data_IF_754100726796
#
_entry.id   IF_754100726796
#
_cell.length_a   1.000
_cell.length_b   1.000
_cell.length_c   1.000
_cell.angle_alpha   90.00
_cell.angle_beta   90.00
_cell.angle_gamma   90.00
#
_symmetry.space_group_name_H-M   'P 1'
#
loop_
_entity.id
_entity.type
_entity.pdbx_description
1 polymer ?
#
# COMPACT_ATOMS: atom_id res chain seq x y z
N UNK A 1 17.06 -6.30 -33.60
CA UNK A 1 17.21 -5.69 -32.45
C UNK A 1 18.30 -5.77 -31.96
N UNK A 2 19.60 -4.90 -31.28
CA UNK A 2 20.78 -4.87 -30.99
C UNK A 2 20.27 -5.23 -29.17
N UNK A 3 21.14 -5.33 -28.97
CA UNK A 3 21.15 -5.82 -27.28
C UNK A 3 21.55 -4.76 -26.53
N UNK A 4 20.99 -4.31 -25.40
CA UNK A 4 20.68 -3.42 -24.44
C UNK A 4 22.53 -3.76 -24.19
N UNK A 5 22.70 -2.41 -24.04
CA UNK A 5 24.55 -2.43 -22.90
C UNK A 5 24.15 -2.46 -21.79
N UNK A 6 25.03 -2.38 -20.97
CA UNK A 6 25.15 -2.52 -19.71
C UNK A 6 25.43 -0.68 -18.67
N UNK A 7 25.28 0.20 -19.75
CA UNK A 7 25.31 1.85 -19.63
C UNK A 7 23.93 2.14 -19.88
N UNK A 8 22.93 1.43 -21.08
CA UNK A 8 21.58 1.33 -21.22
C UNK A 8 20.96 0.98 -19.83
N UNK A 9 21.24 -0.11 -19.87
CA UNK A 9 20.34 -0.62 -18.58
C UNK A 9 20.61 0.20 -17.51
N UNK A 10 21.70 0.67 -16.99
CA UNK A 10 21.60 1.78 -15.91
C UNK A 10 20.99 2.72 -16.07
N UNK A 11 20.91 3.46 -16.95
CA UNK A 11 20.09 4.62 -17.48
C UNK A 11 18.53 3.69 -17.50
N UNK A 12 18.02 2.66 -17.61
CA UNK A 12 16.76 2.47 -17.70
C UNK A 12 15.95 2.49 -16.17
N UNK A 13 17.39 1.72 -15.43
CA UNK A 13 17.09 1.55 -14.29
C UNK A 13 17.16 2.70 -13.30
N UNK A 14 18.18 3.93 -13.47
CA UNK A 14 17.66 5.27 -13.13
C UNK A 14 16.08 5.71 -13.58
N UNK A 15 15.80 5.58 -14.40
CA UNK A 15 14.48 5.85 -15.22
C UNK A 15 13.40 5.17 -14.27
N UNK A 16 13.18 3.77 -13.92
CA UNK A 16 12.43 2.84 -13.43
C UNK A 16 12.58 3.63 -11.41
N UNK A 17 13.60 3.52 -11.36
CA UNK A 17 13.51 4.26 -10.19
C UNK A 17 13.10 5.31 -9.42
N UNK A 18 13.12 6.31 -10.46
CA UNK A 18 11.90 7.83 -9.98
C UNK A 18 10.91 7.28 -10.64
N UNK A 19 10.69 6.51 -11.55
CA UNK A 19 8.84 6.01 -11.31
C UNK A 19 8.86 5.61 -10.33
N UNK A 20 9.30 4.32 -9.53
CA UNK A 20 8.62 3.51 -8.80
C UNK A 20 8.61 4.61 -7.21
N UNK A 21 9.67 5.56 -7.28
CA UNK A 21 9.36 6.23 -5.98
C UNK A 21 8.44 7.34 -6.13
N UNK A 22 8.10 7.75 -7.12
CA UNK A 22 6.92 8.18 -7.31
C UNK A 22 5.25 7.28 -7.53
N UNK A 23 5.28 6.18 -7.83
CA UNK A 23 4.32 5.17 -7.62
C UNK A 23 4.17 4.99 -5.56
N UNK A 24 5.31 4.85 -5.05
CA UNK A 24 5.45 4.25 -3.67
C UNK A 24 4.83 5.57 -3.12
N UNK A 25 5.34 7.17 -2.88
CA UNK A 25 4.16 8.24 -2.76
C UNK A 25 3.14 8.51 -2.55
N UNK A 26 2.68 7.83 -4.23
CA UNK A 26 1.61 7.36 -4.18
C UNK A 26 0.16 6.85 -3.43
N UNK A 27 1.58 5.45 -3.16
CA UNK A 27 0.60 4.23 -2.69
C UNK A 27 0.47 4.75 -1.24
N UNK A 28 1.64 5.18 -0.71
CA UNK A 28 1.87 5.90 0.90
C UNK A 28 0.56 7.04 1.22
N UNK A 29 -0.23 7.97 0.39
CA UNK A 29 -1.29 8.34 0.37
C UNK A 29 -2.45 8.10 0.78
N UNK A 30 -2.64 6.85 -0.16
CA UNK A 30 -4.11 5.96 -0.32
C UNK A 30 -4.14 5.28 1.23
N UNK A 31 -2.84 4.52 1.41
CA UNK A 31 -2.72 4.20 2.74
C UNK A 31 -2.83 4.81 3.50
N UNK A 32 -2.03 5.71 3.73
CA UNK A 32 -2.62 6.71 5.27
C UNK A 32 -3.96 7.20 5.17
N UNK A 33 -4.71 7.49 4.28
CA UNK A 33 -6.77 7.50 3.93
C UNK A 33 -7.20 6.21 4.49
N UNK A 34 -6.65 4.94 4.18
CA UNK A 34 -7.36 3.69 4.63
C UNK A 34 -6.85 3.50 5.94
N UNK A 35 -6.26 3.40 6.48
CA UNK A 35 -5.59 4.13 8.00
C UNK A 35 -6.49 4.60 8.89
N UNK A 36 -6.55 5.75 8.69
CA UNK A 36 -7.31 6.87 9.21
C UNK A 36 -8.35 6.34 9.26
N UNK A 37 -9.41 6.33 7.81
CA UNK A 37 -10.40 5.40 8.34
C UNK A 37 -10.99 4.20 9.03
N UNK A 38 -10.26 3.53 8.89
CA UNK A 38 -9.98 2.16 10.09
C UNK A 38 -9.48 2.35 11.06
N UNK A 39 -8.69 3.26 11.99
CA UNK A 39 -8.86 4.44 13.33
C UNK A 39 -10.45 4.66 13.67
N UNK A 40 -11.28 5.31 12.65
CA UNK A 40 -12.06 6.00 12.69
C UNK A 40 -13.20 4.99 13.18
N UNK A 41 -13.16 3.91 12.38
CA UNK A 41 -14.08 2.72 12.29
C UNK A 41 -13.89 2.03 13.85
N UNK A 42 -12.87 1.66 14.23
CA UNK A 42 -12.43 1.13 15.21
C UNK A 42 -12.71 1.85 16.84
N UNK A 43 -12.76 3.77 16.78
CA UNK A 43 -13.68 4.15 17.47
C UNK A 43 -14.86 4.76 17.94
N UNK A 44 -15.31 4.19 16.51
CA UNK A 44 -17.15 4.18 16.92
C UNK A 44 -17.29 2.71 17.66
N UNK A 45 -16.66 1.56 16.75
CA UNK A 45 -17.22 0.55 17.37
C UNK A 45 -16.86 0.16 18.97
N UNK A 46 -15.75 1.16 19.78
CA UNK A 46 -15.63 0.97 21.14
C UNK A 46 -16.33 1.64 21.87
N UNK A 47 -16.81 2.91 21.21
CA UNK A 47 -18.04 3.71 21.52
C UNK A 47 -19.39 3.25 22.08
N UNK A 48 -19.96 2.60 20.81
CA UNK A 48 -20.56 1.38 20.85
C UNK A 48 -20.81 0.15 22.00
N UNK A 49 -19.60 -0.35 21.82
CA UNK A 49 -19.23 -1.21 22.71
C UNK A 49 -19.60 -1.00 24.32
N UNK A 50 -18.94 0.22 24.92
CA UNK A 50 -19.12 1.61 26.08
C UNK A 50 -20.76 1.57 26.29
N UNK A 51 -21.42 1.98 24.85
CA UNK A 51 -22.71 2.10 25.51
C UNK A 51 -23.17 0.65 25.80
N UNK A 52 -23.29 -0.74 25.06
CA UNK A 52 -23.60 -1.81 25.31
C UNK A 52 -23.21 -2.61 26.94
N UNK A 53 -21.80 -2.19 27.30
CA UNK A 53 -21.59 -2.76 28.18
C UNK A 53 -21.70 -1.98 29.69
N UNK A 54 -22.60 -1.44 29.68
CA UNK A 54 -23.63 -0.65 30.83
C UNK A 54 -24.07 -1.63 31.74
N UNK A 55 -23.68 -2.20 32.66
CA UNK A 55 -24.28 -3.22 33.44
C UNK A 55 -25.08 -2.59 34.68
N UNK A 56 -25.70 -1.39 34.46
CA UNK A 56 -26.22 -0.46 35.70
C UNK A 56 -27.76 -0.70 34.70
N UNK A 57 -28.91 -1.20 36.30
CA UNK A 57 -29.93 -0.86 35.59
C UNK A 57 -30.35 0.75 35.52
N UNK A 58 -30.44 0.64 34.04
CA UNK A 58 -31.31 2.09 33.29
C UNK A 58 -32.95 2.68 33.81
N UNK A 59 -32.89 4.19 34.15
CA UNK A 59 -34.19 4.18 34.05
C UNK A 59 -34.97 4.77 32.82
N UNK A 60 -36.41 5.08 32.51
CA UNK A 60 -36.30 4.90 31.27
C UNK A 60 -36.01 5.60 30.58
N UNK A 61 -35.61 7.17 30.91
CA UNK A 61 -35.22 8.64 30.62
C UNK A 61 -33.48 7.73 29.98
N UNK A 62 -32.72 7.35 30.89
CA UNK A 62 -31.27 6.91 30.17
C UNK A 62 -31.08 5.82 29.32
N UNK A 63 -32.29 4.78 29.45
CA UNK A 63 -32.64 3.79 28.35
C UNK A 63 -32.81 4.33 26.76
N UNK A 64 -33.86 5.96 26.99
CA UNK A 64 -34.26 6.30 25.50
C UNK A 64 -32.90 6.85 25.00
N UNK A 65 -31.82 7.59 26.32
CA UNK A 65 -30.74 8.61 25.41
C UNK A 65 -29.53 7.44 25.36
N UNK A 66 -29.22 6.32 25.68
CA UNK A 66 -28.25 5.07 25.46
C UNK A 66 -29.21 4.85 24.26
N UNK A 67 -29.84 4.61 23.79
CA UNK A 67 -30.94 4.01 22.44
C UNK A 67 -30.31 5.24 21.36
N UNK A 68 -30.76 6.38 21.43
CA UNK A 68 -30.32 7.55 21.05
C UNK A 68 -29.17 7.50 20.19
N UNK A 69 -28.20 7.34 21.35
CA UNK A 69 -26.57 7.37 21.37
C UNK A 69 -26.37 6.61 20.08
N UNK A 70 -26.69 5.05 20.85
CA UNK A 70 -26.23 3.71 19.92
C UNK A 70 -26.92 3.93 18.76
N UNK A 71 -28.17 4.73 18.49
CA UNK A 71 -28.59 4.58 16.79
C UNK A 71 -27.55 5.44 16.05
N UNK A 72 -27.30 6.93 16.53
CA UNK A 72 -26.48 7.95 16.27
C UNK A 72 -25.04 6.83 15.43
N UNK A 73 -24.27 6.17 16.52
CA UNK A 73 -23.50 5.70 16.17
C UNK A 73 -23.25 4.81 15.69
N UNK A 74 -24.09 3.84 15.35
CA UNK A 74 -24.46 2.99 14.30
C UNK A 74 -24.49 3.26 12.82
N UNK A 75 -25.41 4.31 12.82
CA UNK A 75 -25.36 4.79 11.62
C UNK A 75 -23.93 5.91 11.20
N UNK A 76 -23.27 6.44 11.83
CA UNK A 76 -22.17 6.51 11.93
C UNK A 76 -21.00 5.57 11.37
N UNK A 77 -21.18 4.31 11.85
CA UNK A 77 -20.34 3.51 11.29
C UNK A 77 -20.71 2.92 10.11
N UNK A 78 -22.06 3.18 10.09
CA UNK A 78 -22.04 2.43 8.52
C UNK A 78 -21.82 3.25 7.64
N UNK A 79 -21.94 4.49 7.94
CA UNK A 79 -21.09 5.42 6.79
C UNK A 79 -19.67 5.69 6.79
N UNK A 80 -18.94 5.38 7.89
CA UNK A 80 -17.91 5.24 7.82
C UNK A 80 -16.86 4.61 6.76
N UNK A 81 -17.78 2.87 7.12
CA UNK A 81 -17.53 1.41 6.68
C UNK A 81 -17.83 1.47 5.12
N UNK A 82 -19.02 2.37 4.59
CA UNK A 82 -19.66 2.88 2.92
C UNK A 82 -17.90 3.69 2.52
N UNK A 83 -17.17 4.34 3.29
CA UNK A 83 -16.25 5.20 3.06
C UNK A 83 -15.46 4.72 2.59
N UNK A 84 -15.21 3.88 3.81
CA UNK A 84 -13.77 2.68 3.67
C UNK A 84 -13.74 1.44 2.12
N UNK A 85 -15.01 1.47 2.30
CA UNK A 85 -15.11 0.42 0.87
C UNK A 85 -14.88 0.86 -0.59
N UNK A 86 -15.63 2.15 -0.53
CA UNK A 86 -15.13 3.44 -1.81
C UNK A 86 -13.41 3.64 -2.15
N UNK A 87 -12.98 3.68 -0.71
CA UNK A 87 -11.28 3.35 -0.93
C UNK A 87 -10.64 2.61 -1.24
N UNK A 88 -10.92 1.46 -0.99
CA UNK A 88 -9.84 0.31 -1.48
C UNK A 88 -9.86 0.08 -2.77
N UNK A 89 -10.29 -0.27 -3.40
CA UNK A 89 -10.29 -0.06 -4.86
C UNK A 89 -9.06 0.96 -5.51
N UNK A 90 -9.22 1.98 -4.94
CA UNK A 90 -8.08 2.93 -5.41
C UNK A 90 -6.91 2.82 -4.71
N UNK A 91 -6.97 2.10 -3.29
CA UNK A 91 -5.91 1.49 -2.60
C UNK A 91 -5.09 0.57 -3.00
N UNK A 92 -5.78 -0.49 -3.81
CA UNK A 92 -5.48 -2.35 -4.14
C UNK A 92 -4.66 -1.07 -5.71
N UNK A 93 -5.38 -0.77 -6.70
CA UNK A 93 -4.95 -0.29 -7.72
C UNK A 93 -3.88 0.54 -7.82
N UNK A 94 -3.26 1.56 -6.59
CA UNK A 94 -1.79 2.28 -6.29
C UNK A 94 -0.84 1.61 -5.83
N UNK A 95 -1.55 0.84 -4.30
CA UNK A 95 -0.59 -1.16 -4.38
C UNK A 95 0.33 -1.55 -5.35
N UNK A 96 -0.81 -2.08 -6.38
CA UNK A 96 -0.21 -3.02 -7.61
C UNK A 96 0.63 -2.34 -8.35
N UNK A 97 0.34 -0.68 -8.69
CA UNK A 97 1.60 0.04 -9.54
C UNK A 97 2.83 0.11 -8.98
N UNK A 98 2.70 0.28 -7.55
CA UNK A 98 4.06 0.72 -6.46
C UNK A 98 4.81 -0.90 -6.53
N UNK A 99 4.11 -1.62 -6.59
CA UNK A 99 4.42 -3.08 -6.43
C UNK A 99 5.16 -3.01 -7.89
N UNK A 100 4.67 -3.04 -9.37
CA UNK A 100 5.29 -3.35 -10.46
C UNK A 100 6.31 -2.80 -10.50
N UNK A 101 6.28 -1.21 -10.33
CA UNK A 101 7.28 -0.20 -10.59
C UNK A 101 8.34 -0.95 -9.72
N UNK A 102 8.38 -1.09 -8.57
CA UNK A 102 9.48 -1.39 -7.82
C UNK A 102 10.40 -3.20 -8.49
N UNK A 103 9.17 -3.61 -8.89
CA UNK A 103 9.63 -5.48 -9.42
C UNK A 103 10.68 -4.78 -10.62
N UNK A 104 10.14 -3.76 -11.58
CA UNK A 104 11.03 -3.70 -12.51
C UNK A 104 12.40 -2.95 -11.86
N UNK A 105 12.37 -2.14 -11.09
CA UNK A 105 13.20 -1.55 -10.94
C UNK A 105 14.94 -2.73 -10.64
N UNK A 106 13.96 -3.68 -10.02
CA UNK A 106 14.88 -5.22 -9.34
C UNK A 106 15.34 -6.08 -10.74
N UNK A 107 14.20 -6.08 -11.26
CA UNK A 107 14.91 -6.55 -12.47
C UNK A 107 15.97 -6.44 -13.94
N UNK A 108 15.58 -4.83 -13.24
CA UNK A 108 17.17 -4.22 -14.35
C UNK A 108 18.39 -4.00 -14.10
N UNK A 109 18.49 -4.32 -12.53
CA UNK A 109 19.30 -4.43 -11.69
C UNK A 109 19.96 -5.69 -11.67
N UNK A 110 19.00 -6.75 -11.89
CA UNK A 110 19.58 -8.23 -12.46
C UNK A 110 19.91 -8.59 -13.52
N UNK A 111 19.27 -8.39 -14.65
CA UNK A 111 19.76 -8.49 -16.01
C UNK A 111 21.08 -7.48 -16.25
N UNK A 112 20.88 -6.45 -15.60
CA UNK A 112 22.95 -5.55 -15.79
C UNK A 112 23.29 -6.71 -14.96
N UNK A 113 23.67 -6.79 -13.97
CA UNK A 113 24.29 -7.84 -13.15
C UNK A 113 24.90 -8.94 -13.80
N UNK A 114 23.78 -9.61 -14.91
CA UNK A 114 23.86 -11.06 -14.91
C UNK A 114 24.78 -10.74 -16.52
N UNK A 115 24.64 -9.99 -17.09
CA UNK A 115 25.24 -8.69 -18.27
C UNK A 115 26.85 -8.88 -18.35
N UNK A 116 27.00 -7.87 -16.82
CA UNK A 116 28.47 -7.88 -16.75
C UNK A 116 29.28 -9.07 -16.45
N UNK A 117 28.80 -10.06 -15.70
CA UNK A 117 29.16 -11.10 -15.41
C UNK A 117 29.25 -12.19 -16.37
N UNK A 118 28.61 -12.27 -17.90
CA UNK A 118 28.75 -13.24 -18.79
C UNK A 118 30.33 -12.28 -19.71
N UNK A 119 29.86 -11.00 -19.77
CA UNK A 119 31.28 -10.21 -19.96
C UNK A 119 32.66 -10.21 -19.19
N UNK A 120 32.41 -10.88 -18.17
CA UNK A 120 34.06 -10.34 -17.55
C UNK A 120 34.11 -12.52 -17.52
N UNK A 121 33.42 -12.95 -17.85
CA UNK A 121 33.72 -14.47 -18.53
C UNK A 121 34.26 -14.68 -19.68
N UNK A 122 33.83 -13.84 -20.54
CA UNK A 122 34.48 -13.75 -21.80
C UNK A 122 36.07 -13.28 -21.94
N UNK A 123 36.27 -12.09 -21.35
CA UNK A 123 37.34 -11.48 -20.92
C UNK A 123 38.45 -12.43 -20.55
N UNK A 124 37.88 -13.43 -19.69
CA UNK A 124 39.00 -14.61 -18.91
C UNK A 124 39.20 -15.75 -19.71
N UNK A 125 38.35 -16.00 -20.48
CA UNK A 125 37.97 -17.23 -21.59
C UNK A 125 38.79 -16.63 -22.64
N UNK A 126 39.01 -15.79 -23.29
CA UNK A 126 40.04 -14.61 -24.25
C UNK A 126 41.53 -14.63 -23.51
N UNK A 127 41.30 -14.35 -22.31
CA UNK A 127 42.86 -14.38 -21.75
C UNK A 127 43.22 -15.53 -20.74
N UNK A 128 42.52 -16.43 -21.20
CA UNK A 128 43.53 -18.19 -21.34
C UNK A 128 43.74 -18.46 -22.93
N UNK A 129 43.41 -18.32 -23.13
CA UNK A 129 43.46 -18.73 -24.97
C UNK A 129 44.55 -18.33 -25.80
N UNK A 130 45.06 -17.15 -25.41
CA UNK A 130 46.21 -16.14 -25.95
C UNK A 130 47.12 -16.30 -24.98
#
# INVERSE_FOLDING_TARGET
>A
MSEPTPAQLARLRQLAQLKSDLEMRRFSAYRSRVEVAQAQIAAIEHDLQGIYAATGDFTIAEARLANALAGERSRALLRAEQSLQQMLPGYEVARQAAVREFGRVKVLGEIRADLLDQKAQEARRKASLG
#
